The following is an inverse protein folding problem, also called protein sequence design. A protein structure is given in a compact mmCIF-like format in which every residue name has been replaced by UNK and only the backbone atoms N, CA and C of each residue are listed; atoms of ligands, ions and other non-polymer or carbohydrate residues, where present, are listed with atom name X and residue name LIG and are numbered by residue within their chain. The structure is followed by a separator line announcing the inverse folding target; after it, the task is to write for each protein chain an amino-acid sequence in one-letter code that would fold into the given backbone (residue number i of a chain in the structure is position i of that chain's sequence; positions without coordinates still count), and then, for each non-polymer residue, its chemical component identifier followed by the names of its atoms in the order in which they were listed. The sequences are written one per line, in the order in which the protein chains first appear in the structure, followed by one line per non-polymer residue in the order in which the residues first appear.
data_IF_339435192621
#
_entry.id   IF_339435192621
#
_cell.length_a   1.000
_cell.length_b   1.000
_cell.length_c   1.000
_cell.angle_alpha   90.00
_cell.angle_beta   90.00
_cell.angle_gamma   90.00
#
_symmetry.space_group_name_H-M   'P 1'
#
loop_
_entity.id
_entity.type
_entity.pdbx_description
1 polymer ?
#
# COMPACT_ATOMS: atom_id res chain seq x y z
N UNK A 1 5.87 -21.57 38.68
CA UNK A 1 6.66 -21.21 37.39
C UNK A 1 7.09 -19.74 37.72
N UNK A 2 7.84 -19.39 37.53
CA UNK A 2 7.93 -17.57 37.50
C UNK A 2 8.03 -17.65 35.92
N UNK A 3 7.34 -16.56 35.53
CA UNK A 3 7.06 -16.19 33.95
C UNK A 3 8.57 -15.16 33.68
N UNK A 4 9.32 -15.52 32.41
CA UNK A 4 10.63 -14.74 32.37
C UNK A 4 10.19 -13.18 32.21
N UNK A 5 10.63 -12.43 33.11
CA UNK A 5 10.63 -10.99 32.89
C UNK A 5 12.29 -10.34 31.52
N UNK A 6 11.88 -9.74 31.36
CA UNK A 6 12.87 -9.62 29.76
C UNK A 6 14.06 -9.03 29.90
N UNK A 7 14.56 -8.85 30.90
CA UNK A 7 16.43 -8.48 31.51
C UNK A 7 17.06 -9.64 31.32
N UNK A 8 16.53 -10.68 31.04
CA UNK A 8 17.43 -12.00 30.45
C UNK A 8 17.69 -12.30 28.81
N UNK A 9 16.80 -11.35 27.88
CA UNK A 9 16.72 -11.26 26.42
C UNK A 9 18.22 -10.50 26.32
N UNK A 10 19.61 -10.18 26.52
CA UNK A 10 20.73 -10.19 25.91
C UNK A 10 21.37 -10.85 24.69
N UNK A 11 20.48 -11.99 23.95
CA UNK A 11 20.69 -12.43 22.87
C UNK A 11 20.93 -11.16 21.93
N UNK A 12 22.22 -10.92 21.22
CA UNK A 12 22.33 -10.50 20.19
C UNK A 12 21.28 -10.68 19.53
N UNK A 13 19.86 -9.89 18.88
CA UNK A 13 19.17 -10.35 18.07
C UNK A 13 20.51 -10.13 16.39
N UNK A 14 20.53 -10.94 15.91
CA UNK A 14 21.20 -11.01 14.58
C UNK A 14 19.55 -10.80 13.57
N UNK A 15 19.84 -9.22 13.52
CA UNK A 15 19.06 -8.38 12.34
C UNK A 15 19.40 -9.51 11.03
N UNK A 16 18.53 -10.59 11.00
CA UNK A 16 18.35 -11.35 9.85
C UNK A 16 18.84 -10.32 8.67
N UNK A 17 19.39 -10.52 7.63
CA UNK A 17 19.83 -9.88 6.91
C UNK A 17 18.65 -8.89 6.14
N UNK A 18 19.25 -7.48 6.39
CA UNK A 18 18.34 -6.76 5.41
C UNK A 18 17.65 -7.47 4.20
N UNK A 19 16.52 -7.34 4.48
CA UNK A 19 15.95 -8.41 2.79
C UNK A 19 16.37 -7.00 1.76
N UNK A 20 17.36 -7.86 0.59
CA UNK A 20 17.14 -6.94 -0.49
C UNK A 20 16.86 -5.98 -1.02
N UNK A 21 17.02 -4.68 -1.16
CA UNK A 21 16.35 -3.43 -1.25
C UNK A 21 15.41 -4.07 -2.45
N UNK A 22 14.42 -3.12 -2.99
CA UNK A 22 13.65 -3.19 -4.50
C UNK A 22 14.10 -3.38 -5.33
N UNK A 23 14.27 -4.13 -5.82
CA UNK A 23 14.66 -4.43 -7.34
C UNK A 23 14.11 -2.94 -8.08
N UNK A 24 15.31 -2.59 -9.29
CA UNK A 24 14.29 -1.89 -9.89
C UNK A 24 13.34 -2.46 -11.02
N UNK A 25 12.17 -1.46 -11.82
CA UNK A 25 11.35 -1.94 -12.92
C UNK A 25 10.47 -3.00 -12.55
N UNK A 26 10.07 -3.45 -13.56
CA UNK A 26 8.62 -4.44 -13.49
C UNK A 26 9.00 -5.95 -13.36
N UNK A 27 8.00 -6.12 -12.50
CA UNK A 27 8.35 -7.96 -12.50
C UNK A 27 7.25 -8.96 -11.99
N UNK A 28 6.91 -9.99 -12.96
CA UNK A 28 5.76 -11.08 -12.87
C UNK A 28 6.30 -11.93 -12.42
N UNK A 29 5.44 -12.81 -11.16
CA UNK A 29 5.33 -14.29 -11.20
C UNK A 29 4.26 -14.49 -10.54
N UNK A 30 3.53 -15.78 -11.91
CA UNK A 30 2.88 -16.73 -11.60
C UNK A 30 2.82 -18.20 -10.81
N UNK A 31 2.27 -18.41 -9.95
CA UNK A 31 2.14 -19.42 -9.53
C UNK A 31 0.62 -20.16 -9.51
N UNK A 32 0.78 -21.67 -10.10
CA UNK A 32 -0.29 -22.27 -10.31
C UNK A 32 -0.76 -23.24 -8.84
N UNK A 33 -1.86 -23.15 -8.71
CA UNK A 33 -2.40 -23.61 -7.52
C UNK A 33 -4.23 -23.68 -7.97
N UNK A 34 -4.43 -24.85 -6.67
CA UNK A 34 -5.95 -25.77 -7.66
C UNK A 34 -7.00 -25.07 -6.75
N UNK A 35 -6.30 -23.59 -5.94
CA UNK A 35 -7.60 -22.69 -5.70
C UNK A 35 -8.62 -22.51 -7.14
N UNK A 36 -9.88 -22.23 -6.74
CA UNK A 36 -10.52 -21.98 -7.67
C UNK A 36 -10.72 -20.00 -8.19
N UNK A 37 -10.10 -19.47 -7.58
CA UNK A 37 -9.72 -18.29 -7.72
C UNK A 37 -7.97 -17.83 -8.23
N UNK A 38 -8.20 -16.91 -8.70
CA UNK A 38 -6.75 -15.87 -9.28
C UNK A 38 -6.31 -14.62 -8.23
N UNK A 39 -6.13 -15.37 -7.29
CA UNK A 39 -5.63 -13.59 -6.32
C UNK A 39 -4.23 -13.19 -6.99
N UNK A 40 -4.72 -11.60 -6.61
CA UNK A 40 -3.47 -10.77 -7.00
C UNK A 40 -3.01 -10.04 -6.49
N UNK A 41 -1.60 -9.96 -6.53
CA UNK A 41 -0.67 -8.97 -5.37
C UNK A 41 0.29 -8.19 -6.79
N UNK A 42 -0.26 -6.77 -6.31
CA UNK A 42 0.31 -5.54 -7.10
C UNK A 42 1.06 -5.17 -5.96
N UNK A 43 2.30 -4.77 -6.08
CA UNK A 43 2.86 -4.37 -5.44
C UNK A 43 4.28 -3.21 -5.84
N UNK A 44 4.34 -1.69 -5.15
CA UNK A 44 5.02 -0.59 -5.42
C UNK A 44 6.06 -0.34 -4.63
N UNK A 45 7.13 0.17 -4.76
CA UNK A 45 7.89 0.59 -3.38
C UNK A 45 7.13 1.77 -2.89
N UNK A 46 7.13 2.25 -1.49
CA UNK A 46 6.54 3.50 -0.77
C UNK A 46 7.68 4.37 -0.28
N UNK A 47 7.64 5.46 0.02
CA UNK A 47 7.71 6.33 0.76
C UNK A 47 8.35 6.10 1.73
N UNK A 48 9.56 5.71 2.91
CA UNK A 48 9.68 5.98 4.11
C UNK A 48 8.98 6.68 4.93
N UNK A 49 8.68 6.80 6.27
CA UNK A 49 7.74 7.61 7.21
C UNK A 49 8.58 9.03 7.13
N UNK A 50 9.95 9.19 7.23
CA UNK A 50 10.41 9.91 7.15
C UNK A 50 11.19 11.00 5.58
N UNK A 51 10.79 10.39 4.79
CA UNK A 51 10.09 11.20 3.27
C UNK A 51 9.41 11.82 3.08
N UNK A 52 9.80 13.32 2.64
CA UNK A 52 8.42 14.09 2.32
C UNK A 52 7.01 13.75 1.52
N UNK A 53 7.42 12.63 0.47
CA UNK A 53 6.37 11.90 -0.06
C UNK A 53 5.42 11.00 0.54
N UNK A 54 5.66 10.82 2.01
CA UNK A 54 5.24 9.73 2.98
C UNK A 54 3.54 9.85 2.56
N UNK A 55 3.01 11.23 3.16
CA UNK A 55 1.59 11.71 3.15
C UNK A 55 1.03 11.70 1.75
N UNK A 56 2.18 12.09 0.95
CA UNK A 56 1.49 12.11 -0.60
C UNK A 56 0.95 9.80 -0.58
N UNK A 57 1.18 9.53 -0.87
CA UNK A 57 1.52 7.82 -0.20
C UNK A 57 -0.08 7.41 0.35
N UNK A 58 -0.07 8.17 1.72
CA UNK A 58 -0.97 7.81 2.42
C UNK A 58 -2.63 8.18 1.57
N UNK A 59 -2.37 9.37 0.95
CA UNK A 59 -3.62 10.09 -0.21
C UNK A 59 -3.84 9.17 -0.66
N UNK A 60 -2.83 8.78 -1.60
CA UNK A 60 -2.48 7.74 -2.84
C UNK A 60 -3.37 6.34 -3.03
N UNK A 61 -2.60 6.05 -1.34
CA UNK A 61 -3.52 4.52 -1.02
C UNK A 61 -5.26 4.47 -0.80
N UNK A 62 -5.54 6.05 -0.02
CA UNK A 62 -6.95 6.29 -0.09
C UNK A 62 -7.81 6.63 -1.64
N UNK A 63 -7.17 6.87 -2.38
CA UNK A 63 -7.63 7.31 -3.32
C UNK A 63 -7.69 5.66 -4.43
N UNK A 64 -6.57 5.24 -4.40
CA UNK A 64 -6.45 4.12 -5.09
C UNK A 64 -7.50 3.25 -4.41
N UNK A 65 -8.03 2.74 -3.25
CA UNK A 65 -8.68 1.68 -2.34
C UNK A 65 -10.40 2.24 -3.02
N UNK A 66 -10.56 4.01 -3.21
CA UNK A 66 -11.96 4.15 -3.62
C UNK A 66 -11.94 4.11 -5.39
N UNK A 67 -11.65 3.80 -5.96
CA UNK A 67 -11.21 4.45 -7.46
C UNK A 67 -11.24 2.58 -7.42
N UNK A 68 -10.40 1.88 -7.54
CA UNK A 68 -10.22 0.67 -7.72
C UNK A 68 -11.86 -0.09 -7.14
N UNK A 69 -12.38 -0.03 -5.86
CA UNK A 69 -13.20 -0.47 -5.89
C UNK A 69 -14.93 0.07 -6.54
N UNK A 70 -14.96 1.28 -7.06
CA UNK A 70 -15.61 1.72 -7.96
C UNK A 70 -15.08 1.15 -9.09
N UNK A 71 -14.52 1.06 -9.68
CA UNK A 71 -14.23 -0.03 -11.27
C UNK A 71 -14.22 -1.31 -10.93
N UNK A 72 -13.39 -2.04 -10.29
CA UNK A 72 -13.58 -3.29 -10.19
C UNK A 72 -14.50 -3.98 -9.69
N UNK A 73 -15.31 -3.63 -8.50
CA UNK A 73 -16.55 -3.98 -8.21
C UNK A 73 -17.32 -3.46 -8.52
N UNK A 74 -18.00 -1.94 -8.47
CA UNK A 74 -19.25 -1.36 -8.95
C UNK A 74 -19.07 -1.95 -11.04
N UNK A 75 -18.33 -0.63 -11.05
CA UNK A 75 -18.75 -1.51 -12.64
C UNK A 75 -18.40 -2.43 -12.81
N UNK A 76 -17.49 -3.20 -13.15
CA UNK A 76 -17.42 -4.63 -13.49
C UNK A 76 -17.53 -5.58 -13.37
N UNK A 77 -18.12 -5.63 -11.64
CA UNK A 77 -18.41 -6.67 -11.00
C UNK A 77 -17.76 -7.91 -11.06
N UNK A 78 -16.05 -7.38 -10.81
CA UNK A 78 -14.94 -8.45 -11.19
C UNK A 78 -14.89 -8.99 -9.74
N UNK A 79 -14.65 -8.24 -8.52
CA UNK A 79 -13.69 -8.46 -7.26
C UNK A 79 -14.88 -8.05 -6.07
N UNK A 80 -15.01 -8.77 -5.22
CA UNK A 80 -15.90 -7.96 -3.99
C UNK A 80 -14.62 -7.65 -2.63
N UNK A 81 -13.12 -8.39 -2.69
CA UNK A 81 -12.42 -8.21 -2.16
C UNK A 81 -11.30 -7.46 -2.48
N UNK A 82 -11.32 -6.17 -2.27
CA UNK A 82 -9.95 -5.57 -2.59
C UNK A 82 -9.38 -4.80 -1.09
N UNK A 83 -8.48 -5.15 -1.96
CA UNK A 83 -7.47 -4.39 -0.23
C UNK A 83 -6.28 -3.33 -1.12
N UNK A 84 -6.19 -2.55 -0.24
CA UNK A 84 -4.93 -1.26 -0.90
C UNK A 84 -4.51 -0.94 0.31
N UNK A 85 -3.36 -1.65 0.39
CA UNK A 85 -2.18 -1.76 2.05
C UNK A 85 -1.19 -0.95 1.82
N UNK A 86 -0.60 0.06 2.50
CA UNK A 86 0.57 0.71 2.92
C UNK A 86 1.12 0.33 4.19
N UNK A 87 2.26 -0.76 3.72
CA UNK A 87 3.09 -1.26 4.98
C UNK A 87 4.02 -0.27 5.84
N UNK A 88 3.86 0.31 6.16
CA UNK A 88 4.91 1.27 6.71
C UNK A 88 5.11 0.88 8.16
N UNK A 89 4.22 0.20 8.92
CA UNK A 89 4.63 -0.03 10.38
C UNK A 89 5.08 -1.52 10.15
N UNK A 90 4.97 -2.23 9.52
CA UNK A 90 5.99 -3.35 9.60
C UNK A 90 7.12 -3.73 8.93
N UNK A 91 7.06 -2.72 7.92
CA UNK A 91 8.77 -2.67 7.09
C UNK A 91 9.04 -0.97 6.91
N UNK A 92 8.82 -0.33 7.68
CA UNK A 92 9.19 1.14 7.79
C UNK A 92 10.54 1.51 7.22
N UNK A 93 11.16 0.61 6.85
CA UNK A 93 12.93 0.33 5.66
C UNK A 93 12.49 0.68 4.51
N UNK A 94 11.80 0.09 4.41
CA UNK A 94 11.25 -0.33 3.25
C UNK A 94 9.73 -0.35 2.73
N UNK A 95 8.95 0.30 3.30
CA UNK A 95 7.43 0.10 2.99
C UNK A 95 6.72 0.13 1.32
N UNK A 96 5.61 -0.88 1.17
CA UNK A 96 5.30 -1.17 0.08
C UNK A 96 3.77 -0.89 -0.02
N UNK A 97 3.13 0.04 -1.23
CA UNK A 97 1.98 0.12 -1.18
C UNK A 97 1.48 -1.51 -2.40
N UNK A 98 0.50 -1.90 -1.62
CA UNK A 98 0.03 -3.17 -2.13
C UNK A 98 -1.27 -3.47 -2.83
N UNK A 99 -1.69 -3.34 -3.91
CA UNK A 99 -3.35 -3.80 -4.33
C UNK A 99 -3.23 -5.31 -4.36
N UNK A 100 -4.41 -5.77 -3.43
CA UNK A 100 -4.34 -7.00 -3.12
C UNK A 100 -6.09 -7.72 -4.10
N UNK A 101 -6.39 -8.71 -4.83
CA UNK A 101 -7.81 -8.73 -4.86
C UNK A 101 -7.87 -9.98 -5.68
N UNK A 102 -9.17 -10.55 -4.90
CA UNK A 102 -9.19 -12.02 -6.08
C UNK A 102 -10.67 -11.98 -6.98
N UNK A 103 -10.26 -12.92 -8.08
CA UNK A 103 -11.11 -12.62 -9.20
C UNK A 103 -11.12 -14.26 -9.79
N UNK A 104 -12.47 -13.97 -10.73
CA UNK A 104 -12.44 -15.44 -11.50
C UNK A 104 -10.89 -16.14 -12.13
N UNK A 105 -10.54 -16.96 -12.59
CA UNK A 105 -9.64 -17.26 -13.48
C UNK A 105 -9.75 -16.36 -14.96
N UNK A 106 -11.02 -16.66 -15.53
CA UNK A 106 -11.32 -16.02 -16.66
C UNK A 106 -11.20 -14.24 -16.63
N UNK A 107 -11.38 -13.53 -15.18
CA UNK A 107 -11.27 -12.06 -15.68
C UNK A 107 -9.86 -11.75 -14.61
N UNK A 108 -9.06 -12.76 -14.81
CA UNK A 108 -8.08 -11.86 -13.98
C UNK A 108 -7.34 -10.86 -15.16
N UNK A 109 -7.06 -11.34 -16.22
CA UNK A 109 -6.35 -10.11 -17.37
C UNK A 109 -7.05 -8.78 -17.23
N UNK A 110 -8.32 -9.26 -17.60
CA UNK A 110 -9.12 -7.59 -17.72
C UNK A 110 -9.21 -6.73 -16.62
N UNK A 111 -9.39 -7.61 -14.96
CA UNK A 111 -9.31 -6.75 -14.31
C UNK A 111 -7.46 -5.98 -13.83
N UNK A 112 -6.56 -6.90 -13.91
CA UNK A 112 -5.45 -6.03 -14.08
C UNK A 112 -5.47 -5.07 -14.99
N UNK A 113 -6.20 -5.09 -16.03
CA UNK A 113 -6.20 -3.97 -17.30
C UNK A 113 -6.82 -2.69 -16.57
N UNK A 114 -8.00 -3.28 -15.71
CA UNK A 114 -8.78 -1.94 -15.39
C UNK A 114 -8.03 -0.88 -14.08
N UNK A 115 -6.76 -2.54 -13.38
CA UNK A 115 -6.13 -1.58 -12.41
C UNK A 115 -5.33 -0.39 -12.91
N UNK A 116 -4.49 -1.06 -13.89
CA UNK A 116 -3.50 -0.05 -14.51
C UNK A 116 -3.63 1.32 -14.97
N UNK A 117 -5.18 1.09 -15.60
CA UNK A 117 -5.79 2.27 -16.10
C UNK A 117 -6.46 3.31 -15.44
N UNK A 118 -6.95 3.03 -13.82
CA UNK A 118 -6.81 3.84 -12.63
C UNK A 118 -5.57 4.34 -12.33
N UNK A 119 -4.59 3.52 -12.31
CA UNK A 119 -2.71 4.20 -12.22
C UNK A 119 -2.31 5.31 -13.13
N UNK A 120 -2.99 4.95 -14.82
CA UNK A 120 -2.18 5.86 -15.46
C UNK A 120 -2.86 6.82 -15.32
N UNK A 121 -4.22 7.00 -15.11
CA UNK A 121 -5.33 8.09 -14.80
C UNK A 121 -4.52 8.84 -13.85
N UNK A 122 -4.19 8.55 -12.76
CA UNK A 122 -3.65 9.33 -11.45
C UNK A 122 -2.37 9.92 -12.52
N UNK A 123 -1.08 9.34 -13.13
CA UNK A 123 -0.42 9.88 -13.69
C UNK A 123 -0.46 11.44 -14.93
N UNK A 124 -1.24 10.92 -15.49
CA UNK A 124 -2.06 11.80 -16.89
C UNK A 124 -3.34 12.66 -15.65
N UNK A 125 -3.63 12.79 -14.85
CA UNK A 125 -5.04 13.55 -14.66
C UNK A 125 -4.97 13.92 -12.98
N UNK A 126 -4.65 15.15 -13.34
CA UNK A 126 -4.39 15.80 -11.57
C UNK A 126 -6.11 16.00 -10.85
N UNK A 127 -6.15 15.45 -9.88
CA UNK A 127 -6.65 15.51 -8.41
C UNK A 127 -7.29 16.63 -8.54
N UNK A 128 -8.25 16.94 -8.26
CA UNK A 128 -9.22 18.19 -7.89
C UNK A 128 -8.60 18.50 -6.49
N UNK A 129 -8.85 20.31 -6.02
CA UNK A 129 -8.34 20.83 -4.41
C UNK A 129 -9.42 19.55 -3.84
N UNK A 130 -11.13 19.66 -4.18
CA UNK A 130 -11.52 19.18 -3.66
C UNK A 130 -11.78 17.40 -3.36
N UNK A 131 -11.37 16.96 -4.16
CA UNK A 131 -11.05 15.44 -4.41
C UNK A 131 -10.09 15.00 -3.16
N UNK A 132 -8.84 15.96 -3.45
CA UNK A 132 -7.71 15.92 -2.53
C UNK A 132 -8.15 16.71 -1.04
N UNK A 133 -8.93 16.93 -0.73
CA UNK A 133 -9.86 17.80 0.48
C UNK A 133 -10.32 16.65 0.76
N UNK A 134 -11.30 15.91 0.20
CA UNK A 134 -12.21 14.85 0.67
C UNK A 134 -11.01 13.10 1.52
N UNK A 135 -9.70 13.26 0.51
CA UNK A 135 -9.18 11.99 1.63
C UNK A 135 -8.47 12.30 2.25
N UNK A 136 -7.73 13.70 2.63
CA UNK A 136 -7.56 13.93 3.63
C UNK A 136 -8.33 13.95 5.10
N UNK A 137 -9.34 14.40 4.58
CA UNK A 137 -10.54 14.15 5.73
C UNK A 137 -11.10 12.65 6.04
N UNK A 138 -10.84 11.82 5.68
CA UNK A 138 -10.83 10.57 5.64
C UNK A 138 -9.97 10.08 6.01
N UNK A 139 -8.41 10.55 5.74
CA UNK A 139 -7.43 9.92 6.65
C UNK A 139 -7.33 10.61 7.99
N UNK A 140 -7.58 11.77 8.26
CA UNK A 140 -7.36 12.31 9.73
C UNK A 140 -8.85 11.78 10.49
N UNK A 141 -10.16 11.23 9.93
CA UNK A 141 -11.05 10.85 10.71
C UNK A 141 -10.33 9.22 11.09
N UNK A 142 -9.48 8.37 10.46
CA UNK A 142 -9.28 7.08 10.16
C UNK A 142 -8.29 7.41 11.54
N UNK A 143 -7.28 8.42 11.33
CA UNK A 143 -6.25 8.44 12.68
C UNK A 143 -6.75 8.76 13.74
N UNK A 144 -7.29 9.69 13.44
CA UNK A 144 -8.10 10.33 15.36
C UNK A 144 -8.77 8.76 15.92
N UNK A 145 -9.55 7.63 14.76
CA UNK A 145 -9.93 6.55 15.72
C UNK A 145 -8.87 5.80 15.93
N UNK A 146 -7.52 5.82 15.35
CA UNK A 146 -6.63 4.74 15.53
C UNK A 146 -6.09 5.20 16.86
N UNK A 147 -6.19 6.93 17.02
CA UNK A 147 -5.38 7.25 18.36
C UNK A 147 -6.35 6.41 19.68
N UNK A 148 -7.00 6.56 19.92
CA UNK A 148 -8.29 5.96 20.88
C UNK A 148 -7.95 4.23 21.31
N UNK A 149 -7.00 3.64 20.14
CA UNK A 149 -6.74 2.37 20.11
C UNK A 149 -5.09 1.77 20.87
N UNK A 150 -4.97 1.84 22.35
CA UNK A 150 -3.25 1.62 23.06
C UNK A 150 -3.00 1.16 22.22
N UNK A 151 -2.54 -0.07 21.64
CA UNK A 151 -1.90 -0.86 20.75
C UNK A 151 -1.26 0.11 19.46
N UNK A 152 -2.52 0.69 18.81
CA UNK A 152 -1.86 1.60 17.72
C UNK A 152 -0.86 2.68 18.44
N UNK A 153 -1.29 3.43 19.19
CA UNK A 153 -0.20 4.68 19.61
C UNK A 153 0.99 4.11 20.53
N UNK A 154 0.82 2.58 21.13
CA UNK A 154 2.21 2.44 21.14
C UNK A 154 3.38 1.68 20.05
N UNK A 155 2.50 1.42 19.36
CA UNK A 155 3.31 1.08 17.85
C UNK A 155 3.85 2.55 16.92
N UNK A 156 2.97 3.88 17.33
CA UNK A 156 3.44 5.40 17.13
C UNK A 156 4.41 5.66 17.66
N UNK A 157 4.41 5.22 19.28
CA UNK A 157 5.82 6.18 20.00
C UNK A 157 6.60 5.24 19.81
N UNK A 158 6.57 4.19 19.32
CA UNK A 158 7.73 2.98 19.31
C UNK A 158 8.38 3.32 17.72
N UNK A 159 7.50 3.89 16.90
CA UNK A 159 7.70 4.25 15.20
C UNK A 159 8.50 5.88 15.62
N UNK A 160 7.72 6.49 16.30
CA UNK A 160 8.38 8.51 16.67
C UNK A 160 10.22 8.10 17.03
N UNK A 161 9.88 6.92 18.08
CA UNK A 161 11.19 7.12 18.65
C UNK A 161 12.39 6.54 17.48
N UNK A 162 11.92 5.64 17.22
CA UNK A 162 12.79 4.81 16.24
C UNK A 162 13.77 5.39 15.13
N UNK A 163 12.47 6.45 14.77
CA UNK A 163 12.64 7.19 12.97
C UNK A 163 12.61 8.51 13.30
N UNK A 164 12.27 9.34 14.86
CA UNK A 164 12.64 10.82 14.81
C UNK A 164 11.59 11.00 14.03
N UNK A 165 10.65 10.70 14.90
CA UNK A 165 9.42 11.21 13.78
C UNK A 165 8.40 12.04 15.38
N UNK A 166 8.17 13.47 14.58
CA UNK A 166 7.42 13.97 15.25
C UNK A 166 6.08 13.72 15.42
N UNK A 167 5.54 13.58 14.40
CA UNK A 167 4.22 13.59 14.22
C UNK A 167 3.67 12.25 14.50
N UNK A 168 4.27 11.44 14.65
CA UNK A 168 3.96 10.11 15.15
C UNK A 168 3.21 10.12 16.11
N UNK A 169 3.27 10.78 17.19
CA UNK A 169 2.86 10.91 18.75
C UNK A 169 1.74 11.98 18.89
N UNK A 170 2.52 13.23 17.59
CA UNK A 170 1.49 14.17 17.56
C UNK A 170 0.42 14.96 16.25
N UNK A 171 -0.68 14.95 16.78
CA UNK A 171 -1.68 14.13 16.22
C UNK A 171 -2.05 15.68 15.02
N UNK A 172 -1.67 17.01 15.80
CA UNK A 172 -1.62 18.37 15.00
C UNK A 172 -0.73 18.37 14.37
N UNK A 173 0.75 17.86 14.37
CA UNK A 173 1.54 17.84 13.45
C UNK A 173 1.32 16.60 12.28
N UNK A 174 0.30 15.49 12.46
CA UNK A 174 0.39 15.06 11.63
C UNK A 174 -0.71 15.55 10.48
N UNK A 175 -1.62 16.14 11.09
CA UNK A 175 -2.26 16.96 10.28
C UNK A 175 -1.69 18.03 9.15
N UNK A 176 -1.18 18.84 10.22
CA UNK A 176 -0.01 19.47 9.50
C UNK A 176 0.65 19.43 8.19
N UNK A 177 1.30 17.97 8.38
CA UNK A 177 1.84 17.52 7.09
C UNK A 177 0.87 16.76 6.16
N UNK A 178 -0.20 16.31 6.37
CA UNK A 178 -1.53 16.10 5.20
C UNK A 178 -2.05 17.13 4.52
N UNK A 179 -1.24 18.36 5.03
CA UNK A 179 -2.12 19.67 4.41
C UNK A 179 -1.15 20.13 3.34
N UNK A 180 -0.15 19.51 3.42
CA UNK A 180 1.07 19.41 2.52
C UNK A 180 1.01 19.57 0.88
N UNK A 181 0.29 17.99 1.06
CA UNK A 181 -0.07 16.77 0.07
C UNK A 181 -0.69 17.76 -1.27
N UNK A 182 -0.02 18.30 -2.14
CA UNK A 182 -0.80 18.72 -3.75
C UNK A 182 -1.06 17.87 -4.72
N UNK A 183 -1.80 18.31 -5.63
CA UNK A 183 -2.11 17.37 -7.06
C UNK A 183 -0.84 17.12 -7.65
N UNK A 184 -0.14 18.22 -7.99
CA UNK A 184 1.24 17.87 -8.51
C UNK A 184 2.58 17.15 -7.64
N UNK A 185 2.37 16.76 -6.42
CA UNK A 185 2.97 15.77 -5.40
C UNK A 185 2.34 14.41 -5.75
N UNK A 186 0.85 14.27 -5.95
CA UNK A 186 0.29 12.93 -6.16
C UNK A 186 1.22 12.46 -7.80
N UNK A 187 0.42 13.06 -8.78
CA UNK A 187 1.02 12.52 -10.07
C UNK A 187 2.86 12.36 -10.11
N UNK A 188 3.69 13.22 -9.33
CA UNK A 188 4.94 13.26 -9.15
C UNK A 188 5.09 12.09 -8.02
N UNK A 189 4.72 11.35 -7.68
CA UNK A 189 4.31 10.30 -6.67
C UNK A 189 4.21 9.28 -7.60
N UNK A 190 2.94 9.34 -8.75
CA UNK A 190 2.37 7.74 -9.60
C UNK A 190 3.94 7.75 -10.41
N UNK A 191 4.26 8.64 -11.08
CA UNK A 191 5.43 8.82 -12.08
C UNK A 191 6.82 8.09 -11.25
N UNK A 192 7.66 8.14 -10.29
CA UNK A 192 8.34 8.22 -9.24
C UNK A 192 8.04 6.93 -9.18
N UNK A 193 6.91 6.08 -8.12
CA UNK A 193 6.88 4.55 -7.40
C UNK A 193 6.12 3.71 -8.35
N UNK A 194 5.24 3.98 -9.76
CA UNK A 194 4.86 3.01 -10.32
C UNK A 194 4.99 2.26 -11.34
N UNK A 195 6.03 2.73 -11.95
CA UNK A 195 7.02 2.08 -12.60
C UNK A 195 7.59 1.07 -12.30
N UNK A 196 7.98 0.95 -10.83
CA UNK A 196 8.51 -0.30 -10.38
C UNK A 196 7.55 -0.80 -9.91
N UNK A 197 6.93 -2.11 -10.34
CA UNK A 197 5.94 -2.89 -10.11
C UNK A 197 6.31 -3.78 -9.61
N UNK A 198 5.46 -4.68 -8.60
CA UNK A 198 5.97 -6.18 -8.53
C UNK A 198 4.58 -7.13 -8.96
N UNK A 199 4.08 -7.27 -9.69
CA UNK A 199 3.11 -8.60 -9.59
C UNK A 199 3.42 -10.11 -9.38
N UNK A 200 2.40 -10.40 -8.68
CA UNK A 200 2.22 -11.76 -7.90
C UNK A 200 0.96 -12.52 -8.38
N UNK A 201 0.88 -13.27 -8.92
CA UNK A 201 -0.51 -13.54 -8.90
C UNK A 201 -0.48 -15.36 -8.83
N UNK A 202 -1.40 -15.71 -7.85
CA UNK A 202 -1.91 -17.13 -7.53
C UNK A 202 -2.98 -17.57 -8.22
N UNK A 203 -2.90 -18.58 -8.79
CA UNK A 203 -4.16 -18.91 -9.43
C UNK A 203 -4.01 -20.56 -10.22
N UNK A 204 -5.31 -20.95 -10.55
CA UNK A 204 -5.43 -21.93 -11.18
C UNK A 204 -4.96 -22.08 -12.32
N UNK A 205 -3.93 -23.66 -12.82
CA UNK A 205 -2.89 -23.02 -14.38
C UNK A 205 -4.12 -22.73 -15.75
N UNK A 206 -3.08 -21.54 -16.04
CA UNK A 206 -3.86 -21.44 -17.68
C UNK A 206 -3.70 -21.93 -18.08
N UNK A 207 -4.90 -22.80 -18.85
CA UNK A 207 -5.07 -23.77 -20.08
C UNK A 207 -4.68 -23.11 -20.77
N UNK A 208 -3.56 -22.90 -21.32
CA UNK A 208 -3.16 -22.51 -22.71
C UNK A 208 -3.20 -21.00 -23.32
N UNK A 209 -4.51 -20.36 -23.08
CA UNK A 209 -4.71 -19.50 -23.83
C UNK A 209 -4.44 -17.74 -23.12
N UNK A 210 -3.99 -17.58 -22.39
CA UNK A 210 -3.29 -16.17 -21.59
C UNK A 210 -1.92 -16.77 -21.38
N UNK A 211 -0.95 -16.72 -23.03
CA UNK A 211 0.98 -16.68 -23.15
C UNK A 211 0.81 -15.16 -22.76
N UNK A 212 -0.01 -14.12 -22.95
CA UNK A 212 0.65 -12.51 -22.95
C UNK A 212 0.04 -11.89 -22.20
N UNK A 213 0.42 -12.27 -20.73
CA UNK A 213 0.02 -10.86 -20.11
C UNK A 213 1.45 -9.26 -20.11
N UNK A 214 1.15 -8.47 -20.54
CA UNK A 214 1.59 -7.10 -20.93
C UNK A 214 3.05 -6.83 -19.66
#
# INVERSE_FOLDING_TARGET
MKRPTGREMKQKVLVAAIPPGYADGPAQRFLASDAPLSTVFLAFPGPQPQEAEFFTGRIVQKYLHHQLWLSLRQDLGYCYDLQVNYSYLNEPTAPTLTIAFQVLPENTEPALDAVFRVLEKLETTKLTPEEIQSYREQEEKAQQRNYDVPGFLSLMDALGVQLDLAWATDYEQYCANLKLVSADGISSFAQTYFPKWRLSIVGPALDGRNKHLP
#
